data_IF_593836348263
#
_entry.id   IF_593836348263
#
_cell.length_a   1.000
_cell.length_b   1.000
_cell.length_c   1.000
_cell.angle_alpha   90.00
_cell.angle_beta   90.00
_cell.angle_gamma   90.00
#
_symmetry.space_group_name_H-M   'P 1'
#
loop_
_entity.id
_entity.type
_entity.pdbx_description
1 polymer ?
#
# COMPACT_ATOMS: atom_id res chain seq x y z
N UNK A 1 4.18 -8.17 -7.11
CA UNK A 1 4.84 -8.14 -5.92
C UNK A 1 6.04 -6.78 -6.13
N UNK A 2 6.79 -6.83 -7.18
CA UNK A 2 7.83 -5.99 -7.71
C UNK A 2 7.51 -4.69 -8.60
N UNK A 3 6.14 -4.52 -8.85
CA UNK A 3 5.37 -3.01 -9.15
C UNK A 3 4.97 -2.57 -7.74
N UNK A 4 4.58 -3.16 -7.09
CA UNK A 4 3.61 -2.19 -5.58
C UNK A 4 5.46 -2.09 -4.84
N UNK A 5 6.40 -2.97 -4.80
CA UNK A 5 7.20 -2.36 -3.24
C UNK A 5 8.01 -1.49 -3.95
N UNK A 6 8.34 -1.16 -5.61
CA UNK A 6 8.80 -0.11 -6.00
C UNK A 6 7.85 1.26 -6.05
N UNK A 7 6.32 1.39 -6.33
CA UNK A 7 5.16 2.13 -5.85
C UNK A 7 5.86 2.54 -4.23
N UNK A 8 5.72 1.49 -3.03
CA UNK A 8 6.27 2.10 -2.03
C UNK A 8 7.45 2.88 -1.72
N UNK A 9 8.64 2.21 -2.48
CA UNK A 9 10.07 3.25 -2.59
C UNK A 9 9.87 4.37 -3.00
N UNK A 10 9.00 4.44 -4.15
CA UNK A 10 8.91 5.86 -4.68
C UNK A 10 8.04 7.11 -3.95
N UNK A 11 7.09 6.14 -3.12
CA UNK A 11 6.41 7.23 -1.88
C UNK A 11 7.21 7.51 -0.61
N UNK A 12 7.89 6.52 -0.41
CA UNK A 12 9.11 7.14 0.50
C UNK A 12 9.92 8.26 0.47
N UNK A 13 10.09 8.42 -0.59
CA UNK A 13 11.28 9.46 -1.62
C UNK A 13 10.64 11.02 -1.07
N UNK A 14 8.88 11.14 -1.49
CA UNK A 14 8.46 12.07 -1.03
C UNK A 14 8.53 13.11 -2.70
N UNK A 15 9.57 13.44 -3.32
CA UNK A 15 9.65 14.15 -3.86
C UNK A 15 8.67 14.12 -5.81
N UNK A 16 9.14 15.66 -5.60
CA UNK A 16 7.90 15.73 -6.99
C UNK A 16 8.24 14.97 -7.93
N UNK A 17 9.64 14.42 -8.66
CA UNK A 17 10.06 13.64 -9.67
C UNK A 17 9.49 12.19 -9.13
N UNK A 18 9.60 11.53 -7.86
CA UNK A 18 8.84 10.55 -7.99
C UNK A 18 7.50 10.40 -7.71
N UNK A 19 6.36 11.48 -7.51
CA UNK A 19 5.12 11.52 -7.66
C UNK A 19 4.98 11.17 -9.27
N UNK A 20 5.51 12.12 -10.23
CA UNK A 20 5.01 11.80 -11.81
C UNK A 20 5.80 10.89 -11.76
N UNK A 21 6.84 9.95 -11.64
CA UNK A 21 6.97 8.73 -11.86
C UNK A 21 5.66 7.54 -11.30
N UNK A 22 5.23 7.97 -10.38
CA UNK A 22 4.20 7.17 -9.65
C UNK A 22 2.85 7.70 -10.69
N UNK A 23 2.57 8.46 -11.22
CA UNK A 23 1.46 8.52 -11.78
C UNK A 23 1.99 8.04 -13.10
N UNK A 24 3.25 8.55 -14.03
CA UNK A 24 2.92 8.11 -15.12
C UNK A 24 2.47 6.15 -15.27
N UNK A 25 2.93 6.08 -13.84
CA UNK A 25 2.55 4.00 -13.55
C UNK A 25 1.28 3.58 -13.24
N UNK A 26 1.18 4.10 -12.21
CA UNK A 26 -0.60 4.25 -12.58
C UNK A 26 -1.47 4.28 -12.63
N UNK A 27 -1.44 5.74 -13.66
CA UNK A 27 -2.84 6.50 -14.04
C UNK A 27 -3.15 7.35 -13.57
N UNK A 28 -3.60 7.00 -12.42
CA UNK A 28 -4.81 7.10 -11.06
C UNK A 28 -4.02 8.19 -10.54
N UNK A 29 -4.54 9.29 -10.50
CA UNK A 29 -3.75 10.42 -9.08
C UNK A 29 -4.11 9.98 -7.98
N UNK A 30 -5.99 9.73 -7.75
CA UNK A 30 -6.32 9.69 -6.40
C UNK A 30 -5.77 8.43 -5.95
N UNK A 31 -5.43 7.30 -6.46
CA UNK A 31 -4.12 6.19 -5.84
C UNK A 31 -3.31 6.40 -5.32
N UNK A 32 -2.59 7.29 -6.29
CA UNK A 32 -0.71 8.15 -6.20
C UNK A 32 -1.17 8.90 -4.42
N UNK A 33 -1.96 9.46 -4.16
CA UNK A 33 -2.57 10.27 -3.27
C UNK A 33 -2.12 9.37 -1.85
N UNK A 34 -3.32 8.41 -2.02
CA UNK A 34 -3.04 7.37 -0.83
C UNK A 34 -1.73 6.63 -0.67
N UNK A 35 -1.13 6.38 -1.99
CA UNK A 35 0.02 5.74 -1.75
C UNK A 35 1.05 6.74 -0.86
N UNK A 36 1.46 7.97 -1.13
CA UNK A 36 2.36 8.87 -0.72
C UNK A 36 1.59 9.73 0.86
N UNK A 37 0.45 9.43 0.97
CA UNK A 37 -0.41 10.11 2.26
C UNK A 37 -0.28 9.02 3.11
N UNK A 38 -1.18 7.83 2.90
CA UNK A 38 -1.40 6.91 3.96
C UNK A 38 -0.20 5.48 4.08
N UNK A 39 0.28 4.96 2.53
CA UNK A 39 0.87 4.07 2.33
C UNK A 39 2.09 4.00 3.38
N UNK A 40 2.95 5.09 2.02
CA UNK A 40 4.77 5.04 2.09
C UNK A 40 4.75 5.89 3.78
N UNK A 41 3.90 6.48 4.06
CA UNK A 41 4.84 6.69 5.68
C UNK A 41 4.20 5.61 7.13
N UNK A 42 3.64 4.66 6.18
CA UNK A 42 3.32 3.52 7.24
C UNK A 42 4.54 2.42 6.95
N UNK A 43 5.35 2.88 5.81
CA UNK A 43 6.68 2.02 5.81
C UNK A 43 8.28 2.46 6.44
N UNK A 44 8.46 3.52 6.66
CA UNK A 44 8.80 4.63 7.19
C UNK A 44 10.22 3.75 7.77
N UNK A 45 10.13 2.90 8.74
CA UNK A 45 10.63 2.46 9.11
C UNK A 45 11.30 1.13 8.72
N UNK A 46 11.12 0.40 7.38
CA UNK A 46 11.11 -0.61 6.74
C UNK A 46 12.02 -0.48 5.85
N UNK A 47 12.75 -0.94 5.39
CA UNK A 47 14.03 -0.91 4.45
C UNK A 47 13.79 -2.43 2.88
N UNK A 48 12.40 -2.22 2.73
CA UNK A 48 12.22 -3.76 1.55
C UNK A 48 11.09 -4.14 1.90
N UNK A 49 10.34 -5.36 1.20
CA UNK A 49 9.64 -6.26 1.91
C UNK A 49 8.23 -5.71 2.27
N UNK A 50 7.80 -4.72 1.67
CA UNK A 50 6.18 -4.18 1.92
C UNK A 50 5.36 -5.02 2.22
N UNK A 51 5.03 -6.10 1.04
CA UNK A 51 3.63 -6.91 0.75
C UNK A 51 4.44 -8.19 1.09
N UNK A 52 3.09 -9.24 1.55
CA UNK A 52 2.96 -10.65 1.57
C UNK A 52 2.23 -11.26 1.05
N UNK A 53 2.44 -12.56 0.76
CA UNK A 53 2.12 -13.50 0.21
C UNK A 53 1.37 -14.72 1.04
N UNK A 54 0.34 -14.87 1.08
CA UNK A 54 -0.57 -15.70 1.56
C UNK A 54 -0.78 -16.61 1.04
N UNK A 55 -0.55 -18.11 0.96
CA UNK A 55 -1.48 -18.75 0.16
C UNK A 55 -2.64 -19.63 0.27
N UNK A 56 -3.64 -19.70 -0.16
CA UNK A 56 -5.33 -19.66 0.08
C UNK A 56 -5.90 -21.26 -0.57
N UNK A 57 -5.31 -22.29 -1.53
CA UNK A 57 -5.06 -23.14 -1.68
C UNK A 57 -5.52 -23.12 -3.43
N UNK A 58 -6.76 -23.85 -3.76
CA UNK A 58 -6.94 -23.87 -5.57
C UNK A 58 -8.22 -23.82 -5.37
N UNK A 59 -8.37 -22.94 -6.61
CA UNK A 59 -9.99 -22.68 -6.61
C UNK A 59 -10.91 -23.49 -7.70
N UNK A 60 -11.97 -23.29 -6.92
CA UNK A 60 -13.02 -24.94 -7.00
C UNK A 60 -13.14 -25.19 -8.64
N UNK A 61 -13.05 -23.66 -9.57
CA UNK A 61 -13.83 -24.09 -10.75
C UNK A 61 -12.90 -24.61 -11.60
N UNK A 62 -11.75 -24.28 -12.05
CA UNK A 62 -10.65 -24.56 -12.41
C UNK A 62 -9.10 -25.01 -11.93
N UNK A 63 -9.36 -25.26 -10.36
CA UNK A 63 -8.11 -25.85 -10.04
C UNK A 63 -6.79 -24.71 -10.36
N UNK A 64 -7.02 -23.41 -10.36
CA UNK A 64 -5.68 -22.61 -10.31
C UNK A 64 -5.10 -22.13 -8.58
N UNK A 65 -3.96 -22.02 -8.91
CA UNK A 65 -3.40 -21.79 -7.07
C UNK A 65 -4.01 -20.44 -7.16
N UNK A 66 -4.67 -20.03 -5.82
CA UNK A 66 -4.89 -18.29 -5.48
C UNK A 66 -4.04 -17.82 -4.20
N UNK A 67 -3.45 -17.15 -4.00
CA UNK A 67 -3.03 -16.57 -3.34
C UNK A 67 -3.78 -14.64 -2.60
N UNK A 68 -3.32 -14.72 -1.67
CA UNK A 68 -3.66 -13.43 -1.13
C UNK A 68 -2.66 -12.71 -0.95
N UNK A 69 -2.69 -11.38 -1.79
CA UNK A 69 -1.13 -10.47 -1.44
C UNK A 69 -1.74 -9.42 -0.40
N UNK A 70 -1.04 -9.19 0.53
CA UNK A 70 -1.65 -8.01 1.18
C UNK A 70 -0.46 -7.05 2.04
N UNK A 71 -0.52 -6.00 2.50
CA UNK A 71 0.70 -5.01 3.25
C UNK A 71 0.54 -5.54 4.29
N UNK A 72 2.09 -5.67 4.64
CA UNK A 72 2.87 -6.23 5.99
C UNK A 72 2.28 -5.19 6.95
N UNK A 73 2.65 -4.13 6.87
CA UNK A 73 2.02 -3.31 8.17
C UNK A 73 0.58 -2.67 7.64
N UNK A 74 -0.63 -3.55 8.36
CA UNK A 74 -1.76 -2.52 8.23
C UNK A 74 -1.80 -1.31 8.40
N UNK A 75 -2.62 -0.71 7.40
CA UNK A 75 -2.88 0.99 7.61
C UNK A 75 -3.53 1.07 9.47
N UNK A 76 -3.25 0.48 10.44
CA UNK A 76 -3.65 1.02 11.57
C UNK A 76 -3.94 2.24 12.07
N UNK A 77 -3.31 3.68 11.00
CA UNK A 77 -3.76 5.18 11.00
C UNK A 77 -4.94 5.10 10.50
N UNK A 78 -5.82 4.45 10.03
CA UNK A 78 -7.39 4.62 9.87
C UNK A 78 -8.18 4.83 11.23
N UNK A 79 -7.71 3.57 12.35
CA UNK A 79 -8.67 3.88 13.19
C UNK A 79 -8.40 5.01 14.38
N UNK A 80 -6.95 5.51 14.44
CA UNK A 80 -6.56 6.80 15.10
C UNK A 80 -7.37 7.92 14.50
N UNK A 81 -7.70 8.05 13.34
CA UNK A 81 -8.57 9.16 13.10
C UNK A 81 -9.84 9.31 13.41
N UNK A 82 -10.24 8.78 13.75
CA UNK A 82 -11.69 8.10 13.99
C UNK A 82 -12.12 8.59 15.69
N UNK A 83 -10.80 8.18 16.47
CA UNK A 83 -10.93 8.39 17.82
C UNK A 83 -10.76 9.68 18.26
N UNK A 84 -9.57 10.90 17.21
CA UNK A 84 -9.82 11.93 17.52
C UNK A 84 -10.92 12.64 17.17
N UNK A 85 -11.85 12.39 16.16
CA UNK A 85 -12.92 12.96 16.34
C UNK A 85 -14.22 12.91 17.26
N UNK A 86 -14.41 11.29 17.65
CA UNK A 86 -15.16 10.74 18.79
C UNK A 86 -15.11 11.35 20.09
N UNK A 87 -13.67 12.09 20.19
CA UNK A 87 -13.14 12.57 22.06
C UNK A 87 -13.97 14.27 21.42
N UNK A 88 -14.41 15.09 20.60
CA UNK A 88 -14.00 16.55 20.31
C UNK A 88 -15.13 16.82 19.98
N UNK A 89 -16.39 15.85 20.25
CA UNK A 89 -17.92 15.94 20.61
C UNK A 89 -18.13 15.57 21.92
#
# INVERSE_FOLDING_TARGET
RSLAEKMVTLGKKGTLAARRQAIATLKQEGLVRVLFDEIAPGFESRAGGYTRILKLGRRMSDSSEMVLLEWIEGSEKAADTEQVEAAAE
#
